data_IF_284246443217
#
_entry.id   IF_284246443217
#
_cell.length_a   1.000
_cell.length_b   1.000
_cell.length_c   1.000
_cell.angle_alpha   90.00
_cell.angle_beta   90.00
_cell.angle_gamma   90.00
#
_symmetry.space_group_name_H-M   'P 1'
#
loop_
_entity.id
_entity.type
_entity.pdbx_description
1 polymer ?
#
# COMPACT_ATOMS: atom_id res chain seq x y z
N UNK A 1 11.95 -12.16 24.92
CA UNK A 1 11.61 -11.64 23.91
C UNK A 1 10.12 -12.13 23.83
N UNK A 2 8.82 -11.68 23.98
CA UNK A 2 7.51 -11.78 23.68
C UNK A 2 7.36 -12.31 22.09
N UNK A 3 7.57 -13.79 21.98
CA UNK A 3 7.04 -14.21 20.29
C UNK A 3 6.14 -13.84 20.00
N UNK A 4 5.18 -12.97 20.71
CA UNK A 4 4.17 -12.41 19.97
C UNK A 4 4.62 -10.65 19.37
N UNK A 5 4.99 -10.20 20.19
CA UNK A 5 5.83 -8.76 19.77
C UNK A 5 6.47 -8.84 18.87
N UNK A 6 7.46 -10.30 18.35
CA UNK A 6 8.05 -10.18 16.88
C UNK A 6 7.60 -10.69 16.02
N UNK A 7 6.44 -11.15 16.20
CA UNK A 7 4.94 -11.03 14.89
C UNK A 7 4.67 -10.17 14.58
N UNK A 8 3.74 -9.40 15.62
CA UNK A 8 3.44 -8.02 15.32
C UNK A 8 4.13 -6.95 14.70
N UNK A 9 5.83 -6.55 14.96
CA UNK A 9 6.71 -6.29 14.55
C UNK A 9 6.97 -6.41 12.95
N UNK A 10 7.25 -7.58 13.01
CA UNK A 10 7.42 -7.96 11.16
C UNK A 10 5.72 -7.34 10.61
N UNK A 11 5.02 -7.79 11.02
CA UNK A 11 3.84 -7.66 10.37
C UNK A 11 3.63 -5.95 10.02
N UNK A 12 3.77 -5.06 11.06
CA UNK A 12 3.63 -3.49 10.78
C UNK A 12 4.72 -2.90 9.82
N UNK A 13 5.96 -3.81 9.82
CA UNK A 13 6.99 -3.43 8.98
C UNK A 13 6.74 -3.81 7.91
N UNK A 14 6.00 -5.04 7.04
CA UNK A 14 5.23 -5.65 5.88
C UNK A 14 4.66 -4.35 5.35
N UNK A 15 3.34 -3.83 6.58
CA UNK A 15 2.52 -3.20 6.18
C UNK A 15 3.18 -1.60 5.44
N UNK A 16 4.17 -1.42 6.24
CA UNK A 16 5.06 -0.33 6.05
C UNK A 16 5.23 -0.24 4.21
N UNK A 17 6.03 -1.62 4.26
CA UNK A 17 6.79 -1.07 3.04
C UNK A 17 5.90 -1.49 1.91
N UNK A 18 4.69 -1.95 1.81
CA UNK A 18 3.38 -2.15 0.95
C UNK A 18 3.05 -1.03 1.23
N UNK A 19 2.94 0.18 2.29
CA UNK A 19 2.55 1.55 1.71
C UNK A 19 3.60 2.51 0.66
N UNK A 20 5.00 2.36 1.18
CA UNK A 20 5.87 2.73 0.23
C UNK A 20 5.48 2.54 -1.10
N UNK A 21 5.69 0.91 -1.65
CA UNK A 21 5.00 0.43 -2.80
C UNK A 21 4.12 1.02 -3.58
N UNK A 22 3.00 1.27 -2.72
CA UNK A 22 2.00 2.22 -3.18
C UNK A 22 2.17 3.45 -3.42
N UNK A 23 3.14 4.22 -2.63
CA UNK A 23 3.24 5.68 -2.95
C UNK A 23 4.15 5.50 -4.12
N UNK A 24 5.34 4.63 -4.47
CA UNK A 24 6.03 4.82 -5.53
C UNK A 24 4.72 4.28 -6.24
N UNK A 25 4.25 3.68 -6.31
CA UNK A 25 3.09 3.54 -7.82
C UNK A 25 2.32 4.71 -8.06
N UNK A 26 1.86 5.07 -7.56
CA UNK A 26 1.30 6.71 -7.43
C UNK A 26 2.36 7.42 -8.05
N UNK A 27 3.29 7.80 -7.80
CA UNK A 27 4.43 8.89 -8.21
C UNK A 27 4.77 8.32 -9.42
N UNK A 28 5.34 7.17 -10.14
CA UNK A 28 4.71 6.53 -11.09
C UNK A 28 3.72 6.43 -12.39
N UNK A 29 2.66 6.67 -11.89
CA UNK A 29 1.50 7.08 -12.27
C UNK A 29 1.44 8.98 -12.69
N UNK A 30 2.39 9.63 -12.62
CA UNK A 30 2.46 10.88 -13.09
C UNK A 30 3.76 11.11 -14.26
N UNK A 31 4.19 9.70 -13.95
CA UNK A 31 5.22 9.88 -15.04
C UNK A 31 5.11 8.54 -16.23
N UNK A 32 3.50 8.98 -16.80
CA UNK A 32 2.91 7.46 -17.74
C UNK A 32 4.14 7.45 -19.30
N UNK A 33 4.68 8.30 -19.16
CA UNK A 33 5.22 8.99 -20.90
C UNK A 33 6.22 7.93 -20.59
N UNK A 34 7.25 7.80 -19.38
CA UNK A 34 8.55 7.50 -19.58
C UNK A 34 8.58 6.03 -19.36
N UNK A 35 9.26 5.48 -20.22
CA UNK A 35 9.48 4.00 -20.50
C UNK A 35 10.45 3.13 -19.31
N UNK A 36 11.00 4.04 -18.66
CA UNK A 36 11.56 3.67 -17.56
C UNK A 36 10.59 3.58 -16.15
N UNK A 37 9.47 4.32 -16.28
CA UNK A 37 8.50 4.61 -14.63
C UNK A 37 7.48 2.77 -15.67
N UNK A 38 7.36 2.77 -17.19
CA UNK A 38 6.51 1.37 -17.40
C UNK A 38 7.18 0.36 -16.92
N UNK A 39 8.50 -0.11 -16.55
CA UNK A 39 9.31 -1.10 -16.66
C UNK A 39 9.13 -1.08 -15.08
N UNK A 40 9.21 -0.42 -13.98
CA UNK A 40 8.90 -0.61 -12.83
C UNK A 40 7.47 -0.59 -12.54
N UNK A 41 6.50 -0.28 -13.01
CA UNK A 41 5.08 -0.43 -12.82
C UNK A 41 4.51 -1.56 -12.84
N UNK A 42 5.54 -2.14 -13.96
CA UNK A 42 4.92 -3.68 -14.38
C UNK A 42 5.54 -4.62 -13.17
N UNK A 43 6.00 -4.66 -12.55
CA UNK A 43 6.51 -5.12 -11.37
C UNK A 43 5.67 -4.95 -10.30
N UNK A 44 5.11 -3.56 -10.44
CA UNK A 44 4.58 -3.02 -8.58
C UNK A 44 3.33 -3.55 -8.98
N UNK A 45 2.69 -3.93 -10.43
CA UNK A 45 1.22 -3.63 -10.72
C UNK A 45 0.68 -5.28 -10.30
N UNK A 46 1.23 -6.38 -10.63
CA UNK A 46 0.86 -8.04 -9.63
C UNK A 46 0.73 -7.80 -8.35
N UNK A 47 1.81 -6.91 -7.46
CA UNK A 47 1.89 -6.40 -6.00
C UNK A 47 0.58 -5.95 -5.64
N UNK A 48 0.50 -4.66 -6.11
CA UNK A 48 -0.31 -3.78 -5.67
C UNK A 48 -1.69 -3.92 -6.25
N UNK A 49 -1.90 -4.74 -7.59
CA UNK A 49 -3.44 -4.45 -8.45
C UNK A 49 -4.45 -5.46 -7.30
N UNK A 50 -3.84 -6.37 -7.06
CA UNK A 50 -5.12 -7.32 -5.90
C UNK A 50 -6.04 -6.43 -4.90
N UNK A 51 -4.67 -5.98 -4.24
CA UNK A 51 -5.31 -4.67 -3.27
C UNK A 51 -6.21 -3.66 -3.73
N UNK A 52 -5.34 -3.01 -4.72
CA UNK A 52 -6.19 -1.89 -5.66
C UNK A 52 -7.53 -2.19 -6.11
N UNK A 53 -7.45 -3.27 -6.70
CA UNK A 53 -9.04 -3.81 -7.35
C UNK A 53 -10.13 -3.59 -6.75
N UNK A 54 -10.02 -4.47 -5.46
CA UNK A 54 -10.92 -4.44 -4.76
C UNK A 54 -11.54 -2.93 -4.50
N UNK A 55 -10.75 -1.88 -4.48
CA UNK A 55 -10.91 -0.15 -4.06
C UNK A 55 -11.34 0.38 -5.70
N UNK A 56 -11.14 -0.20 -6.71
CA UNK A 56 -11.44 0.57 -8.26
C UNK A 56 -12.70 -0.30 -8.66
N UNK A 57 -13.26 -0.63 -7.96
CA UNK A 57 -14.60 -1.47 -8.00
C UNK A 57 -15.40 -0.09 -7.37
N UNK A 58 -15.15 0.76 -6.27
CA UNK A 58 -15.54 1.97 -5.54
C UNK A 58 -15.23 2.85 -6.19
N UNK A 59 -14.57 3.37 -6.92
CA UNK A 59 -13.81 4.70 -7.82
C UNK A 59 -13.33 4.00 -8.74
N UNK A 60 -14.46 4.16 -10.08
CA UNK A 60 -13.79 4.47 -11.45
C UNK A 60 -12.43 5.26 -11.81
N UNK A 61 -11.66 4.82 -12.75
CA UNK A 61 -10.72 6.01 -12.66
C UNK A 61 -11.19 7.06 -13.37
N UNK A 62 -10.65 7.81 -13.07
CA UNK A 62 -10.98 9.51 -13.44
C UNK A 62 -10.00 10.26 -14.35
N UNK A 63 -10.38 9.90 -15.47
CA UNK A 63 -9.27 10.68 -16.61
C UNK A 63 -8.21 9.95 -16.72
N UNK A 64 -7.95 8.49 -16.82
CA UNK A 64 -6.57 7.73 -16.57
C UNK A 64 -5.53 7.52 -15.57
N UNK A 65 -5.99 8.96 -14.39
CA UNK A 65 -5.29 8.91 -13.15
C UNK A 65 -6.28 7.59 -12.30
N UNK A 66 -5.48 6.53 -11.74
CA UNK A 66 -5.91 5.96 -10.72
C UNK A 66 -6.12 6.48 -9.45
N UNK A 67 -7.30 7.09 -8.79
CA UNK A 67 -7.54 7.90 -7.33
C UNK A 67 -7.61 6.23 -6.42
N UNK A 68 -8.02 4.94 -6.49
CA UNK A 68 -8.27 3.96 -6.02
C UNK A 68 -6.86 3.62 -4.77
N UNK A 69 -5.47 4.46 -5.07
CA UNK A 69 -4.69 4.36 -4.44
C UNK A 69 -4.56 5.16 -2.97
N UNK A 70 -5.19 6.02 -3.30
CA UNK A 70 -5.64 7.24 -2.56
C UNK A 70 -6.62 6.43 -1.38
N UNK A 71 -7.40 6.17 -1.70
CA UNK A 71 -8.38 5.70 -0.31
C UNK A 71 -7.63 4.05 -0.08
N UNK A 72 -6.87 3.29 -0.60
CA UNK A 72 -6.21 2.36 -0.27
C UNK A 72 -4.59 2.58 0.81
N UNK A 73 -4.21 3.99 0.53
CA UNK A 73 -3.25 4.02 1.60
C UNK A 73 -3.92 4.21 2.69
N UNK A 74 -5.03 4.99 2.95
CA UNK A 74 -5.85 5.95 4.09
C UNK A 74 -6.41 4.27 4.81
N UNK A 75 -6.79 3.29 4.36
CA UNK A 75 -7.04 2.76 5.03
C UNK A 75 -6.55 1.49 5.28
N UNK A 76 -4.96 1.68 5.16
CA UNK A 76 -3.98 0.90 5.43
C UNK A 76 -3.19 1.44 6.31
N UNK A 77 -3.23 2.43 6.30
CA UNK A 77 -2.79 3.59 7.60
C UNK A 77 -3.15 3.78 8.60
N UNK A 78 -4.78 3.68 8.83
CA UNK A 78 -6.08 3.82 9.46
C UNK A 78 -5.41 1.94 10.14
N UNK A 79 -5.38 0.98 9.63
CA UNK A 79 -5.17 -0.39 9.72
C UNK A 79 -3.21 -0.12 10.80
N UNK A 80 -2.46 0.06 10.06
CA UNK A 80 -1.04 0.38 10.76
C UNK A 80 -1.15 0.77 12.02
N UNK A 81 -2.34 2.10 12.30
CA UNK A 81 -2.36 3.34 13.24
C UNK A 81 -3.16 2.03 14.43
N UNK A 82 -4.15 1.11 14.20
CA UNK A 82 -4.60 0.52 15.49
C UNK A 82 -3.68 -1.00 15.72
N UNK A 83 -3.13 -1.64 15.02
CA UNK A 83 -1.68 -2.24 14.84
C UNK A 83 -0.14 -2.14 16.01
N UNK A 84 0.10 -0.89 15.66
CA UNK A 84 0.89 -0.29 16.45
C UNK A 84 0.46 -0.07 17.87
N UNK A 85 -0.78 0.26 18.31
CA UNK A 85 -0.89 0.48 19.40
C UNK A 85 -1.29 -1.03 19.84
N UNK A 86 -1.64 -2.58 19.61
CA UNK A 86 -1.43 -3.35 20.00
C UNK A 86 0.14 -3.89 20.98
N UNK A 87 1.20 -3.82 20.56
CA UNK A 87 2.17 -3.86 21.54
C UNK A 87 1.91 -3.51 22.24
N UNK A 88 1.72 -2.13 22.90
CA UNK A 88 1.72 -1.39 23.74
C UNK A 88 0.58 -1.76 25.04
N UNK A 89 -0.41 -2.60 24.43
CA UNK A 89 -1.19 -3.06 25.48
C UNK A 89 -1.36 -4.83 25.77
N UNK A 90 -0.41 -5.40 25.28
CA UNK A 90 0.31 -6.77 25.71
C UNK A 90 1.61 -6.70 26.31
N UNK A 91 2.54 -5.46 26.62
CA UNK A 91 3.42 -5.27 27.30
C UNK A 91 2.96 -5.02 29.00
#
# INVERSE_FOLDING_TARGET
>A
MNPALLIIDTLINFINIYLLLIFVRILLSWFQTAEWAYGIMSFLSPITDPYLNIFRSIIPPLGGLDLSPILAILALQFISSMLNQVPAAIM
#
